data_IF_054559280139
#
_entry.id   IF_054559280139
#
_cell.length_a   1.000
_cell.length_b   1.000
_cell.length_c   1.000
_cell.angle_alpha   90.00
_cell.angle_beta   90.00
_cell.angle_gamma   90.00
#
_symmetry.space_group_name_H-M   'P 1'
#
loop_
_entity.id
_entity.type
_entity.pdbx_description
1 polymer ?
#
# COMPACT_ATOMS: atom_id res chain seq x y z
N UNK A 1 17.29 -18.62 7.54
CA UNK A 1 17.68 -17.15 7.48
C UNK A 1 16.34 -16.54 7.98
N UNK A 2 16.07 -15.29 9.01
CA UNK A 2 15.51 -14.62 8.95
C UNK A 2 15.00 -13.79 7.68
N UNK A 3 13.62 -13.93 7.34
CA UNK A 3 13.20 -12.81 6.27
C UNK A 3 12.67 -11.78 6.91
N UNK A 4 12.59 -10.45 6.24
CA UNK A 4 12.13 -9.01 6.66
C UNK A 4 11.14 -8.60 5.76
N UNK A 5 9.70 -8.00 6.59
CA UNK A 5 9.06 -7.49 5.82
C UNK A 5 8.98 -6.18 6.84
N UNK A 6 9.09 -5.34 5.14
CA UNK A 6 8.98 -4.17 5.21
C UNK A 6 7.61 -3.54 5.13
N UNK A 7 6.85 -3.14 6.22
CA UNK A 7 5.51 -2.06 5.81
C UNK A 7 5.43 -0.90 5.77
N UNK A 8 5.49 -0.65 4.35
CA UNK A 8 4.94 0.73 4.06
C UNK A 8 3.77 1.63 4.07
N UNK A 9 3.89 1.90 4.96
CA UNK A 9 2.74 3.33 4.89
C UNK A 9 2.79 4.79 4.74
N UNK A 10 1.67 5.33 4.17
CA UNK A 10 1.97 6.29 3.52
C UNK A 10 1.01 7.50 4.95
N UNK A 11 1.55 8.08 5.03
CA UNK A 11 0.67 9.28 6.04
C UNK A 11 0.44 11.01 5.75
N UNK A 12 -0.50 11.34 5.44
CA UNK A 12 -0.84 12.84 5.49
C UNK A 12 -1.81 13.18 6.09
N UNK A 13 -2.19 13.67 7.01
CA UNK A 13 -2.42 13.98 8.25
C UNK A 13 -3.84 13.28 8.57
N UNK A 14 -3.15 12.18 9.22
CA UNK A 14 -3.62 10.87 9.68
C UNK A 14 -3.70 10.51 11.55
N UNK A 15 -3.20 11.79 12.57
CA UNK A 15 -3.42 12.03 13.68
C UNK A 15 -4.18 11.00 14.44
N UNK A 16 -5.54 11.09 14.45
CA UNK A 16 -6.42 10.49 14.48
C UNK A 16 -6.34 8.92 14.62
N UNK A 17 -5.89 8.61 13.54
CA UNK A 17 -5.74 6.65 13.19
C UNK A 17 -4.62 6.08 13.23
N UNK A 18 -3.22 7.37 13.24
CA UNK A 18 -2.42 6.54 13.54
C UNK A 18 -1.60 5.63 14.61
N UNK A 19 -2.22 5.67 16.12
CA UNK A 19 -2.00 5.16 17.11
C UNK A 19 -2.53 3.72 17.21
N UNK A 20 -4.03 3.70 16.64
CA UNK A 20 -4.94 2.29 16.59
C UNK A 20 -3.93 1.35 15.09
N UNK A 21 -4.07 1.82 14.34
CA UNK A 21 -2.64 1.62 13.31
C UNK A 21 -1.82 0.58 13.86
N UNK A 22 -1.27 1.48 14.53
CA UNK A 22 0.59 1.17 15.18
C UNK A 22 0.29 -0.13 15.83
N UNK A 23 -0.71 0.00 16.86
CA UNK A 23 -1.29 -0.36 17.78
C UNK A 23 -2.02 -2.16 16.97
N UNK A 24 -2.42 -2.04 16.34
CA UNK A 24 -3.53 -3.30 15.63
C UNK A 24 -2.48 -3.96 14.42
N UNK A 25 -1.99 -3.49 13.87
CA UNK A 25 -0.79 -3.49 12.80
C UNK A 25 0.16 -4.33 13.52
N UNK A 26 0.90 -3.47 14.50
CA UNK A 26 2.22 -4.54 15.39
C UNK A 26 1.84 -5.53 16.53
N UNK A 27 0.14 -5.58 16.60
CA UNK A 27 -0.36 -7.35 16.82
C UNK A 27 -0.17 -8.52 16.56
N UNK A 28 -0.65 -7.80 15.19
CA UNK A 28 -0.34 -9.36 13.82
C UNK A 28 0.80 -9.23 13.27
N UNK A 29 1.42 -8.19 13.33
CA UNK A 29 3.16 -8.48 12.66
C UNK A 29 4.10 -8.99 13.65
N UNK A 30 3.82 -9.37 15.36
CA UNK A 30 4.11 -9.91 16.10
C UNK A 30 4.47 -11.42 16.11
N UNK A 31 3.17 -11.95 15.40
CA UNK A 31 2.52 -13.20 14.85
C UNK A 31 2.76 -13.71 13.95
N UNK A 32 3.47 -13.01 12.94
CA UNK A 32 3.75 -13.25 11.33
C UNK A 32 4.06 -14.91 11.48
N UNK A 33 3.65 -15.74 10.81
CA UNK A 33 4.17 -17.28 10.59
C UNK A 33 5.41 -17.18 10.09
N UNK A 34 6.17 -18.66 10.19
CA UNK A 34 7.39 -18.85 9.55
C UNK A 34 8.48 -18.42 10.18
N UNK A 35 9.32 -18.00 9.59
CA UNK A 35 10.99 -17.20 10.10
C UNK A 35 10.60 -15.53 9.57
N UNK A 36 9.63 -14.51 9.44
CA UNK A 36 9.20 -13.70 9.61
C UNK A 36 9.47 -12.78 10.04
N UNK A 37 10.24 -11.75 10.23
CA UNK A 37 10.33 -10.29 11.00
C UNK A 37 9.99 -9.11 10.22
N UNK A 38 10.14 -7.96 10.91
CA UNK A 38 9.07 -6.86 10.31
C UNK A 38 9.99 -5.40 10.44
N UNK A 39 9.85 -4.96 9.97
CA UNK A 39 9.85 -3.08 10.14
C UNK A 39 8.71 -2.15 9.43
N UNK A 40 8.32 -0.80 10.60
CA UNK A 40 7.60 -0.19 9.48
C UNK A 40 8.01 0.60 9.48
N UNK A 41 7.65 0.92 8.05
CA UNK A 41 7.99 2.66 7.20
C UNK A 41 7.17 3.41 7.17
N UNK A 42 7.04 4.41 8.03
CA UNK A 42 6.48 5.41 7.53
C UNK A 42 6.78 6.69 6.67
N UNK A 43 5.78 6.83 5.44
CA UNK A 43 6.16 7.76 5.03
C UNK A 43 5.25 9.11 5.01
N UNK A 44 5.61 10.19 5.55
CA UNK A 44 5.01 11.43 5.84
C UNK A 44 5.30 12.33 4.98
N UNK A 45 3.96 12.53 3.78
CA UNK A 45 4.05 13.03 2.91
C UNK A 45 3.91 14.89 3.45
N UNK A 46 4.49 15.56 3.99
CA UNK A 46 4.48 16.67 4.90
C UNK A 46 3.03 17.59 5.40
N UNK A 47 2.66 15.92 5.91
CA UNK A 47 1.25 16.30 7.32
C UNK A 47 1.55 18.32 8.30
N UNK A 48 0.54 18.31 8.07
CA UNK A 48 0.49 19.40 8.80
C UNK A 48 -0.56 19.67 10.27
N UNK A 49 -0.60 18.29 10.85
CA UNK A 49 -1.06 17.99 12.11
C UNK A 49 -0.24 17.30 13.09
N UNK A 50 -0.79 16.64 13.97
CA UNK A 50 0.28 15.82 14.85
C UNK A 50 0.93 14.93 14.46
N UNK A 51 0.40 14.20 12.92
CA UNK A 51 1.08 12.80 12.49
C UNK A 51 2.78 12.73 12.76
N UNK A 52 3.44 14.07 12.32
CA UNK A 52 4.87 13.86 12.57
C UNK A 52 5.42 13.61 13.70
N UNK A 53 4.92 14.39 14.99
CA UNK A 53 4.98 14.01 16.09
C UNK A 53 4.65 13.08 16.38
N UNK A 54 3.60 11.85 16.19
CA UNK A 54 3.55 10.80 16.68
C UNK A 54 4.15 9.53 15.99
N UNK A 55 4.69 9.77 14.65
CA UNK A 55 5.77 9.04 13.75
C UNK A 55 6.75 9.41 15.03
N UNK A 56 7.45 10.14 15.28
CA UNK A 56 8.90 10.29 16.16
C UNK A 56 8.63 9.85 17.33
N UNK A 57 7.56 9.64 18.41
CA UNK A 57 7.60 9.52 19.83
C UNK A 57 7.30 7.23 19.70
N UNK A 58 6.93 6.96 18.04
CA UNK A 58 6.92 5.35 17.74
C UNK A 58 8.20 5.67 17.48
N UNK A 59 9.38 5.83 16.74
CA UNK A 59 11.06 5.07 16.27
C UNK A 59 11.59 5.59 17.56
N UNK A 60 10.94 6.54 18.34
CA UNK A 60 11.99 6.81 19.54
C UNK A 60 11.73 5.59 20.95
N UNK A 61 10.85 4.90 20.49
CA UNK A 61 9.89 3.52 21.01
C UNK A 61 10.51 2.33 20.74
N UNK A 62 10.61 2.57 19.48
CA UNK A 62 10.61 1.30 18.76
C UNK A 62 11.53 1.10 17.52
N UNK A 63 12.44 0.33 17.36
CA UNK A 63 13.73 0.51 16.58
C UNK A 63 13.15 -0.35 15.11
N UNK A 64 12.47 -0.76 15.19
CA UNK A 64 11.29 -1.38 13.65
C UNK A 64 10.51 -0.13 13.36
N UNK A 65 10.50 1.06 13.90
CA UNK A 65 10.11 2.34 13.27
C UNK A 65 10.91 2.98 12.45
N UNK A 66 10.75 2.97 11.31
CA UNK A 66 11.50 4.24 10.09
C UNK A 66 10.64 5.23 9.66
N UNK A 67 11.28 6.44 9.60
CA UNK A 67 10.39 7.42 8.99
C UNK A 67 10.89 7.93 7.82
N UNK A 68 10.16 8.08 6.63
CA UNK A 68 10.51 9.42 5.88
C UNK A 68 9.70 10.19 5.81
N UNK A 69 10.21 11.43 5.90
CA UNK A 69 9.91 12.98 5.68
C UNK A 69 9.92 13.61 4.84
N UNK A 70 8.56 14.09 3.71
CA UNK A 70 8.70 14.68 3.21
C UNK A 70 8.34 16.76 3.57
N UNK A 71 9.65 17.38 2.64
CA UNK A 71 9.17 18.44 2.58
C UNK A 71 8.10 19.31 2.90
N UNK A 72 7.14 18.76 1.83
CA UNK A 72 5.70 19.62 1.61
C UNK A 72 4.67 17.98 1.29
N UNK A 73 3.81 18.48 1.06
CA UNK A 73 2.86 17.43 0.41
C UNK A 73 3.35 16.88 -1.39
N UNK A 74 3.60 15.94 -1.69
CA UNK A 74 4.15 15.56 -2.73
C UNK A 74 2.63 14.57 -3.67
N UNK A 75 2.37 14.26 -2.96
CA UNK A 75 0.93 12.89 -3.35
C UNK A 75 1.50 11.35 -2.98
N UNK A 76 0.17 11.17 -2.42
CA UNK A 76 0.26 9.41 -1.96
C UNK A 76 1.17 8.70 -3.06
N UNK A 77 0.49 9.17 -4.22
CA UNK A 77 2.05 7.68 -5.02
C UNK A 77 3.29 8.26 -4.70
N UNK A 78 3.56 9.36 -4.61
CA UNK A 78 5.05 9.74 -4.16
C UNK A 78 5.22 8.84 -2.98
N UNK A 79 4.49 9.27 -1.76
CA UNK A 79 4.80 8.64 -0.67
C UNK A 79 4.90 7.05 -0.67
N UNK A 80 4.41 6.32 -1.79
CA UNK A 80 4.49 4.90 -1.97
C UNK A 80 6.19 4.66 -2.46
N UNK A 81 6.54 4.69 -3.36
CA UNK A 81 7.63 5.39 -4.37
C UNK A 81 8.65 5.46 -3.39
N UNK A 82 8.63 6.53 -2.51
CA UNK A 82 9.50 6.77 -1.49
C UNK A 82 9.56 5.35 -0.24
N UNK A 83 8.38 4.96 0.03
CA UNK A 83 8.45 3.61 0.70
C UNK A 83 9.19 2.23 0.32
N UNK A 84 8.89 2.23 -1.11
CA UNK A 84 9.48 1.26 -1.86
C UNK A 84 11.41 1.23 -2.13
N UNK A 85 11.98 3.01 -2.18
CA UNK A 85 13.02 2.75 -2.38
C UNK A 85 14.18 2.85 -1.03
N UNK A 86 13.13 3.14 0.25
CA UNK A 86 13.99 2.89 1.48
C UNK A 86 13.51 1.24 2.16
N UNK A 87 12.92 1.20 1.66
CA UNK A 87 12.54 -0.46 2.64
C UNK A 87 13.52 -1.24 2.18
N UNK A 88 13.81 -2.46 2.84
CA UNK A 88 14.96 -3.18 3.10
C UNK A 88 14.81 -4.21 3.16
N UNK A 89 13.44 -4.80 3.22
CA UNK A 89 12.82 -6.21 3.52
C UNK A 89 12.95 -6.94 2.17
N UNK A 90 12.93 -8.46 2.42
CA UNK A 90 13.05 -9.26 1.76
C UNK A 90 11.25 -9.22 0.85
N UNK A 91 10.45 -8.73 1.90
CA UNK A 91 9.19 -8.83 0.72
C UNK A 91 8.48 -7.27 1.73
N UNK A 92 7.92 -6.66 0.83
CA UNK A 92 7.27 -5.07 0.96
C UNK A 92 5.82 -5.10 0.65
N UNK A 93 5.21 -4.94 1.81
CA UNK A 93 4.15 -4.41 1.62
C UNK A 93 3.35 -3.38 1.97
N UNK A 94 2.38 -2.73 1.06
CA UNK A 94 2.05 -0.98 0.85
C UNK A 94 1.05 -0.79 1.64
N UNK A 95 0.43 -0.01 2.09
CA UNK A 95 -1.07 -0.14 3.21
C UNK A 95 -1.70 2.09 3.48
N UNK A 96 -2.19 1.64 3.84
CA UNK A 96 -2.79 3.47 4.37
C UNK A 96 -2.66 3.30 5.70
N UNK A 97 -2.22 4.06 5.93
CA UNK A 97 -2.59 4.70 7.62
C UNK A 97 -4.41 4.14 8.48
N UNK A 98 -5.38 4.41 7.57
CA UNK A 98 -6.33 4.83 8.00
C UNK A 98 -7.35 3.35 8.23
N UNK A 99 -6.52 2.11 8.59
CA UNK A 99 -7.35 0.75 8.92
C UNK A 99 -8.55 0.26 7.61
N UNK A 100 -8.50 0.86 6.63
CA UNK A 100 -8.80 0.39 5.79
C UNK A 100 -8.58 -0.86 4.94
N UNK A 101 -7.57 -0.69 5.04
CA UNK A 101 -6.41 -2.28 4.60
C UNK A 101 -6.71 -2.58 5.74
N UNK A 102 -7.03 -4.14 5.55
CA UNK A 102 -7.16 -4.90 7.24
C UNK A 102 -5.74 -5.22 7.28
N UNK A 103 -4.76 -5.46 8.74
CA UNK A 103 -3.45 -5.75 8.94
C UNK A 103 -3.87 -7.22 9.01
N UNK A 104 -5.14 -8.16 9.17
CA UNK A 104 -4.85 -9.39 9.13
C UNK A 104 -4.65 -10.28 7.45
N UNK A 105 -4.61 -9.44 6.80
CA UNK A 105 -4.03 -9.98 5.50
C UNK A 105 -2.76 -10.06 5.66
N UNK A 106 -1.53 -9.64 6.63
CA UNK A 106 -0.36 -9.54 6.40
C UNK A 106 0.08 -11.29 6.87
N UNK A 107 -0.75 -11.49 7.26
CA UNK A 107 0.12 -13.10 7.79
C UNK A 107 0.27 -14.36 5.88
N UNK A 108 -1.00 -14.12 5.70
CA UNK A 108 -1.25 -14.63 4.40
C UNK A 108 -0.36 -13.95 3.10
N UNK A 109 -0.13 -12.56 3.71
CA UNK A 109 0.96 -11.91 2.65
C UNK A 109 2.12 -12.71 2.71
N UNK A 110 2.72 -13.00 3.54
CA UNK A 110 4.01 -13.30 4.01
C UNK A 110 4.23 -15.28 3.61
N UNK A 111 3.01 -15.74 3.70
CA UNK A 111 2.89 -17.34 3.34
C UNK A 111 2.88 -17.32 1.74
N UNK A 112 2.18 -16.35 1.07
CA UNK A 112 2.49 -16.14 -0.55
C UNK A 112 3.74 -15.91 -0.76
N UNK A 113 4.34 -15.24 0.05
CA UNK A 113 5.91 -15.15 -0.65
C UNK A 113 6.65 -16.21 -0.08
N UNK A 114 6.35 -17.18 0.68
CA UNK A 114 6.73 -18.29 0.71
C UNK A 114 6.38 -19.92 0.06
N UNK A 115 5.30 -18.71 -0.65
CA UNK A 115 5.34 -19.59 -1.72
C UNK A 115 5.49 -19.96 -3.11
N UNK A 116 6.24 -18.56 -3.29
CA UNK A 116 7.11 -18.38 -4.57
C UNK A 116 6.51 -16.83 -5.17
N UNK A 117 5.80 -16.43 -5.26
CA UNK A 117 5.09 -14.99 -5.70
C UNK A 117 5.49 -14.35 -4.95
N UNK A 118 6.24 -12.91 -6.07
CA UNK A 118 6.94 -12.04 -6.02
C UNK A 118 6.00 -10.90 -6.15
N UNK A 119 4.98 -11.02 -6.96
CA UNK A 119 3.94 -9.13 -6.90
C UNK A 119 2.07 -10.45 -6.41
N UNK A 120 1.79 -9.83 -5.28
CA UNK A 120 0.64 -9.77 -4.60
C UNK A 120 0.02 -8.57 -4.82
N UNK A 121 -1.46 -9.06 -5.76
CA UNK A 121 -2.25 -7.44 -5.37
C UNK A 121 -3.55 -7.54 -4.52
N UNK A 122 -3.76 -7.05 -3.71
CA UNK A 122 -4.95 -6.79 -2.76
C UNK A 122 -6.01 -6.51 -4.10
N UNK A 123 -7.09 -7.39 -3.66
CA UNK A 123 -7.89 -6.81 -4.28
C UNK A 123 -9.97 -7.08 -3.51
N UNK A 124 -10.01 -5.72 -3.92
CA UNK A 124 -11.48 -5.54 -2.47
C UNK A 124 -12.71 -6.15 -3.45
N UNK A 125 -13.07 -6.93 -2.01
CA UNK A 125 -14.43 -7.70 -2.65
C UNK A 125 -15.39 -6.72 -2.74
N UNK A 126 -16.72 -6.63 -3.66
CA UNK A 126 -17.21 -5.49 -3.67
C UNK A 126 -18.24 -5.62 -2.66
N UNK A 127 -18.70 -4.17 -2.18
CA UNK A 127 -19.71 -4.08 -0.96
C UNK A 127 -21.11 -3.71 -2.14
N UNK A 128 -21.95 -5.19 -1.84
CA UNK A 128 -23.05 -5.48 -2.65
C UNK A 128 -24.09 -4.10 -2.74
N UNK A 129 -23.56 -3.38 -2.15
CA UNK A 129 -24.24 -1.42 -2.01
C UNK A 129 -23.96 -0.42 -3.00
N UNK A 130 -22.59 -1.14 -4.01
CA UNK A 130 -22.00 0.09 -5.28
C UNK A 130 -23.41 -0.02 -6.17
N UNK A 131 -23.65 1.21 -6.46
CA UNK A 131 -25.08 1.42 -7.86
C UNK A 131 -24.47 0.86 -9.15
N UNK A 132 -24.96 0.15 -9.45
CA UNK A 132 -24.94 -0.31 -10.80
C UNK A 132 -23.87 -0.18 -11.39
N UNK A 133 -24.55 1.19 -12.14
CA UNK A 133 -24.00 2.09 -12.99
C UNK A 133 -22.31 2.41 -12.76
N UNK A 134 -21.52 2.60 -11.92
CA UNK A 134 -20.55 2.72 -11.25
C UNK A 134 -19.68 1.67 -11.82
N UNK A 135 -20.30 -0.04 -11.79
CA UNK A 135 -19.93 -1.29 -11.92
C UNK A 135 -19.79 -1.47 -13.38
N UNK A 136 -20.68 -0.87 -13.97
CA UNK A 136 -20.23 -0.71 -15.79
C UNK A 136 -19.32 -0.46 -16.36
N UNK A 137 -19.42 0.84 -15.87
CA UNK A 137 -18.30 1.76 -16.80
C UNK A 137 -16.90 1.28 -16.08
N UNK A 138 -16.21 0.71 -14.71
CA UNK A 138 -15.42 0.23 -14.70
C UNK A 138 -15.26 -0.96 -15.11
N UNK A 139 -16.01 -1.69 -15.60
CA UNK A 139 -15.75 -2.97 -15.91
C UNK A 139 -15.21 -2.98 -17.15
N UNK A 140 -16.14 -1.85 -18.21
CA UNK A 140 -16.00 -1.60 -19.46
C UNK A 140 -14.75 -1.00 -19.75
N UNK A 141 -14.38 0.11 -19.15
CA UNK A 141 -12.80 0.46 -19.09
C UNK A 141 -11.60 -0.55 -18.73
N UNK A 142 -11.64 -1.56 -17.83
CA UNK A 142 -10.73 -2.50 -17.47
C UNK A 142 -10.82 -3.68 -18.63
N UNK A 143 -11.83 -3.74 -19.33
CA UNK A 143 -12.30 -5.09 -20.66
C UNK A 143 -11.63 -4.09 -21.81
N UNK A 144 -11.85 -2.71 -21.81
CA UNK A 144 -10.81 -1.35 -22.86
C UNK A 144 -9.06 -1.73 -22.65
N UNK A 145 -8.59 -1.79 -21.49
CA UNK A 145 -6.96 -1.67 -21.43
C UNK A 145 -6.94 -2.80 -21.63
N UNK A 146 -7.32 -3.79 -20.94
CA UNK A 146 -7.20 -5.27 -21.01
C UNK A 146 -7.02 -5.87 -22.55
N UNK A 147 -7.65 -5.56 -22.93
CA UNK A 147 -7.52 -5.53 -24.76
C UNK A 147 -6.79 -4.64 -25.46
N UNK A 148 -6.47 -3.46 -25.39
CA UNK A 148 -5.48 -3.05 -25.90
C UNK A 148 -4.03 -3.14 -25.27
N UNK A 149 -3.57 -3.61 -23.65
CA UNK A 149 -2.38 -4.08 -23.34
C UNK A 149 -1.87 -5.68 -23.42
N UNK A 150 -0.57 -5.72 -23.45
CA UNK A 150 -0.50 -7.63 -23.45
C UNK A 150 -0.44 -7.68 -22.05
N UNK A 151 -0.76 -6.49 -21.22
CA UNK A 151 -0.71 -7.43 -19.57
C UNK A 151 -2.04 -7.06 -19.18
N UNK A 152 -2.68 -8.29 -18.30
CA UNK A 152 -4.04 -8.33 -17.59
C UNK A 152 -4.03 -7.71 -16.04
N UNK A 153 -4.99 -6.31 -15.91
CA UNK A 153 -4.71 -5.67 -15.18
C UNK A 153 -5.80 -6.25 -14.26
N UNK A 154 -5.67 -6.48 -13.36
CA UNK A 154 -6.54 -6.65 -12.13
C UNK A 154 -7.39 -5.77 -11.89
N UNK A 155 -9.13 -5.89 -11.71
CA UNK A 155 -10.36 -4.94 -12.05
C UNK A 155 -10.30 -4.87 -10.39
N UNK A 156 -10.48 -3.89 -9.58
CA UNK A 156 -10.30 -3.22 -8.27
C UNK A 156 -9.48 -3.64 -7.86
N UNK A 157 -8.11 -3.80 -8.20
CA UNK A 157 -6.65 -3.91 -7.44
C UNK A 157 -6.52 -2.57 -6.66
N UNK A 158 -6.37 -2.63 -5.27
CA UNK A 158 -6.11 -1.25 -4.39
C UNK A 158 -4.52 -1.02 -4.34
N UNK A 159 -4.96 0.51 -3.73
CA UNK A 159 -3.37 0.58 -3.83
C UNK A 159 -2.51 0.07 -2.55
N UNK A 160 -3.25 -0.89 -1.59
CA UNK A 160 -2.68 -2.13 -0.65
C UNK A 160 -2.29 -3.66 -2.06
N UNK A 161 -0.82 -3.13 -2.06
CA UNK A 161 -0.47 -4.67 -2.31
C UNK A 161 1.31 -4.78 -1.64
N UNK A 162 1.53 -6.65 -2.06
CA UNK A 162 2.86 -6.73 -1.55
C UNK A 162 3.88 -6.78 -2.83
N UNK A 163 5.16 -6.27 -2.61
CA UNK A 163 6.06 -6.96 -4.06
C UNK A 163 7.68 -7.97 -2.97
N UNK A 164 8.14 -8.62 -3.61
CA UNK A 164 9.39 -9.00 -3.19
C UNK A 164 10.44 -8.11 -3.70
N UNK A 165 11.80 -8.82 -2.93
CA UNK A 165 12.93 -7.55 -3.05
C UNK A 165 12.89 -7.31 -4.48
N UNK A 166 13.24 -8.81 -5.00
CA UNK A 166 13.50 -8.33 -6.29
C UNK A 166 12.21 -7.58 -7.30
N UNK A 167 10.86 -7.77 -7.53
CA UNK A 167 10.00 -6.79 -8.25
C UNK A 167 10.38 -5.12 -7.31
N UNK A 168 10.63 -5.55 -6.11
CA UNK A 168 10.53 -3.82 -5.65
C UNK A 168 12.29 -2.93 -6.30
N UNK A 169 12.85 -3.82 -6.66
CA UNK A 169 14.24 -3.51 -7.18
C UNK A 169 14.19 -2.91 -8.29
N UNK A 170 13.05 -4.07 -9.96
CA UNK A 170 12.83 -3.22 -11.13
C UNK A 170 11.82 -2.09 -10.66
N UNK A 171 10.73 -1.71 -9.86
CA UNK A 171 10.03 -0.95 -9.96
C UNK A 171 10.96 0.76 -9.28
N UNK A 172 11.82 0.13 -8.68
CA UNK A 172 13.13 1.75 -8.39
C UNK A 172 13.86 2.26 -9.85
N UNK A 173 14.46 1.14 -10.12
CA UNK A 173 15.61 1.38 -11.22
C UNK A 173 14.89 1.67 -12.81
N UNK A 174 13.86 1.18 -13.02
CA UNK A 174 13.22 1.33 -14.30
C UNK A 174 11.90 2.45 -14.30
N UNK A 175 11.36 2.36 -13.35
CA UNK A 175 9.80 3.03 -13.64
C UNK A 175 9.49 4.50 -12.70
N UNK A 176 10.53 5.62 -13.43
CA UNK A 176 10.48 6.90 -12.96
C UNK A 176 9.99 8.06 -13.41
N UNK A 177 8.86 7.72 -14.12
CA UNK A 177 8.12 8.29 -15.02
C UNK A 177 7.85 10.17 -13.53
N UNK A 178 7.52 10.85 -14.14
CA UNK A 178 6.72 11.95 -13.69
C UNK A 178 5.19 11.66 -13.33
N UNK A 179 4.23 10.91 -14.27
CA UNK A 179 3.53 10.58 -13.75
C UNK A 179 3.31 9.32 -13.70
N UNK A 180 2.65 9.22 -12.18
CA UNK A 180 2.76 8.12 -11.84
C UNK A 180 1.44 7.18 -11.65
N UNK A 181 1.84 5.88 -12.11
CA UNK A 181 0.92 5.17 -12.04
C UNK A 181 1.52 3.84 -10.83
N UNK A 182 1.52 3.58 -10.01
CA UNK A 182 2.33 2.56 -9.03
C UNK A 182 1.35 1.82 -9.49
N UNK A 183 0.37 1.30 -9.01
CA UNK A 183 -0.60 0.12 -8.85
C UNK A 183 -0.46 -0.42 -10.39
N UNK A 184 -0.69 0.15 -11.95
CA UNK A 184 -0.24 -0.26 -12.77
C UNK A 184 1.12 -0.99 -13.05
N UNK A 185 2.17 0.12 -12.14
CA UNK A 185 3.77 -1.06 -12.50
C UNK A 185 3.89 -2.07 -11.97
N UNK A 186 2.89 -2.38 -10.63
CA UNK A 186 2.77 -3.34 -10.10
C UNK A 186 2.63 -4.96 -10.93
N UNK A 187 1.42 -4.31 -11.36
CA UNK A 187 0.83 -5.46 -12.10
C UNK A 187 1.53 -5.93 -13.42
N UNK A 188 2.12 -4.97 -13.97
CA UNK A 188 2.95 -4.95 -15.29
C UNK A 188 3.87 -5.16 -15.31
N UNK A 189 5.05 -5.28 -14.07
CA UNK A 189 6.66 -6.23 -14.05
C UNK A 189 7.12 -7.44 -14.37
N UNK A 190 6.13 -8.26 -15.07
CA UNK A 190 6.49 -9.48 -15.40
C UNK A 190 6.69 -10.88 -14.54
N UNK A 191 6.77 -10.30 -12.93
CA UNK A 191 7.02 -11.62 -11.82
C UNK A 191 6.00 -12.24 -11.71
N UNK A 192 6.10 -13.76 -10.79
CA UNK A 192 5.05 -14.40 -10.67
C UNK A 192 3.91 -13.80 -9.61
N UNK A 193 2.94 -14.03 -10.23
CA UNK A 193 2.17 -12.82 -9.12
C UNK A 193 0.56 -13.74 -8.75
N UNK A 194 -0.06 -13.21 -7.55
CA UNK A 194 -1.05 -13.77 -7.35
C UNK A 194 -2.46 -12.47 -6.61
N UNK A 195 -3.44 -12.71 -6.43
CA UNK A 195 -4.40 -11.58 -5.52
C UNK A 195 -4.72 -12.89 -4.39
N UNK A 196 -5.11 -11.47 -3.17
CA UNK A 196 -5.58 -11.77 -1.84
C UNK A 196 -6.87 -11.12 -2.30
N UNK A 197 -8.51 -11.65 -1.94
CA UNK A 197 -9.30 -10.92 -1.34
C UNK A 197 -9.56 -10.40 0.06
N UNK A 198 -10.14 -9.16 -0.17
CA UNK A 198 -10.00 -8.69 1.03
C UNK A 198 -11.17 -7.63 0.99
N UNK A 199 -12.15 -7.68 2.50
CA UNK A 199 -12.84 -6.52 2.49
C UNK A 199 -12.32 -5.46 3.30
N UNK A 200 -12.93 -3.98 2.95
CA UNK A 200 -12.11 -2.92 3.20
C UNK A 200 -13.06 -2.26 4.69
N UNK A 201 -12.71 -2.09 5.26
CA UNK A 201 -13.20 -1.65 6.46
C UNK A 201 -13.57 -0.53 6.37
N UNK A 202 -14.51 -0.11 7.36
CA UNK A 202 -14.99 1.69 7.24
C UNK A 202 -13.61 2.12 7.76
N UNK A 203 -13.52 3.61 7.02
CA UNK A 203 -12.43 4.61 7.56
C UNK A 203 -12.47 4.53 9.26
N UNK A 204 -11.25 4.05 9.84
CA UNK A 204 -11.19 4.37 11.84
C UNK A 204 -11.75 5.94 12.16
N UNK A 205 -11.15 7.08 11.68
CA UNK A 205 -11.14 8.18 11.90
C UNK A 205 -10.71 9.23 10.52
N UNK A 206 -11.15 10.55 10.69
CA UNK A 206 -11.07 11.83 9.21
C UNK A 206 -11.87 11.83 8.50
N UNK A 207 -11.38 12.61 7.83
CA UNK A 207 -12.66 12.45 6.34
C UNK A 207 -11.96 12.22 4.94
N UNK A 208 -12.80 12.09 3.86
CA UNK A 208 -12.07 11.34 2.61
C UNK A 208 -11.46 12.61 2.13
N UNK A 209 -10.00 12.84 2.07
CA UNK A 209 -9.30 13.46 1.31
C UNK A 209 -9.31 14.07 -0.27
N UNK A 210 -10.44 13.41 -0.67
CA UNK A 210 -10.69 13.07 -2.41
C UNK A 210 -11.71 14.42 -2.48
N UNK A 211 -11.92 15.24 -2.81
CA UNK A 211 -12.26 16.48 -3.19
C UNK A 211 -12.64 16.27 -4.43
N UNK A 212 -13.89 16.30 -5.05
CA UNK A 212 -14.07 16.33 -6.23
C UNK A 212 -13.37 17.60 -7.46
N UNK A 213 -13.04 18.34 -6.82
CA UNK A 213 -11.99 19.77 -7.35
C UNK A 213 -10.22 19.08 -7.52
N UNK A 214 -10.11 17.80 -6.52
CA UNK A 214 -8.40 17.22 -7.10
C UNK A 214 -8.67 16.25 -7.61
N UNK A 215 -9.81 15.68 -8.34
CA UNK A 215 -10.15 14.74 -9.43
C UNK A 215 -9.54 15.27 -10.78
N UNK A 216 -9.59 16.36 -11.04
CA UNK A 216 -9.63 17.61 -12.04
C UNK A 216 -8.28 17.95 -12.47
N UNK A 217 -7.70 18.17 -11.10
CA UNK A 217 -6.02 18.47 -11.17
C UNK A 217 -4.86 17.44 -11.87
N UNK A 218 -5.46 16.24 -12.11
CA UNK A 218 -4.77 14.71 -12.39
C UNK A 218 -4.98 15.12 -13.85
N UNK A 219 -5.53 15.49 -14.35
CA UNK A 219 -5.99 15.24 -16.43
C UNK A 219 -4.83 16.94 -16.99
#
# INVERSE_FOLDING_TARGET
MTKLLSVVVSVYNEELALREFYAETGKILKRLPGNWDYEFLFVNDGSRDQSLSILKEFAASDEKVKIVNFSRNFGHEAAMIAGLDYAGGDGIVCMDADLQHPPECLPEIVEKFDEGYEVISMVRTRNKTAGLVKNVTSAAFYKLINHLSDVKFEANASDFFAVSKNAAEVLRNNYREKVRFLRGYVQSIGFEKTTIEYEARPRFAGESKYSLKSLFKFS
#
